data_IF_920836486986
#
_entry.id   IF_920836486986
#
_cell.length_a   1.000
_cell.length_b   1.000
_cell.length_c   1.000
_cell.angle_alpha   90.00
_cell.angle_beta   90.00
_cell.angle_gamma   90.00
#
_symmetry.space_group_name_H-M   'P 1'
#
loop_
_entity.id
_entity.type
_entity.pdbx_description
1 polymer ?
#
# COMPACT_ATOMS: atom_id res chain seq x y z
N UNK A 1 51.51 -56.14 -40.42
CA UNK A 1 51.54 -54.75 -39.36
C UNK A 1 50.67 -53.54 -39.53
N UNK A 2 49.55 -53.70 -38.19
CA UNK A 2 48.57 -53.51 -39.01
C UNK A 2 48.45 -52.29 -37.30
N UNK A 3 48.30 -50.95 -37.69
CA UNK A 3 48.19 -49.89 -36.46
C UNK A 3 46.56 -49.80 -36.32
N UNK A 4 45.83 -50.09 -35.28
CA UNK A 4 44.49 -49.66 -35.09
C UNK A 4 44.23 -48.46 -34.66
N UNK A 5 44.03 -47.33 -35.26
CA UNK A 5 43.53 -45.96 -34.42
C UNK A 5 42.90 -46.28 -33.79
N UNK A 6 42.20 -46.15 -32.58
CA UNK A 6 40.93 -46.00 -31.99
C UNK A 6 40.35 -44.69 -31.65
N UNK A 7 39.71 -44.25 -32.25
CA UNK A 7 38.73 -43.17 -32.33
C UNK A 7 38.34 -42.36 -30.83
N UNK A 8 38.50 -41.81 -30.03
CA UNK A 8 37.20 -41.91 -28.61
C UNK A 8 36.75 -40.46 -29.04
N UNK A 9 35.59 -40.71 -29.36
CA UNK A 9 33.93 -39.95 -29.43
C UNK A 9 33.89 -39.28 -27.55
N UNK A 10 34.14 -38.00 -27.27
CA UNK A 10 33.77 -37.40 -26.05
C UNK A 10 32.34 -37.02 -26.73
N UNK A 11 31.79 -37.13 -26.06
CA UNK A 11 30.24 -36.50 -25.83
C UNK A 11 30.17 -35.70 -24.59
N UNK A 12 30.60 -34.32 -24.97
CA UNK A 12 29.69 -33.72 -23.68
C UNK A 12 28.45 -33.46 -23.84
N UNK A 13 27.78 -34.13 -22.71
CA UNK A 13 26.48 -33.40 -22.39
C UNK A 13 26.20 -32.32 -21.52
N UNK A 14 25.91 -31.11 -22.71
CA UNK A 14 25.69 -29.79 -22.16
C UNK A 14 24.57 -29.72 -21.54
N UNK A 15 24.43 -29.48 -19.43
CA UNK A 15 23.26 -29.47 -19.00
C UNK A 15 23.06 -28.14 -19.17
N UNK A 16 21.85 -27.89 -20.01
CA UNK A 16 21.41 -26.79 -19.99
C UNK A 16 20.06 -26.86 -18.53
N UNK A 17 20.94 -26.14 -17.40
CA UNK A 17 20.16 -25.36 -16.12
C UNK A 17 19.34 -24.21 -16.74
N UNK A 18 17.92 -24.87 -17.17
CA UNK A 18 16.73 -23.63 -17.54
C UNK A 18 16.30 -23.58 -16.18
N UNK A 19 16.50 -21.92 -16.02
CA UNK A 19 16.30 -21.15 -14.65
C UNK A 19 14.66 -20.80 -14.89
N UNK A 20 14.13 -21.92 -14.68
CA UNK A 20 12.18 -21.96 -14.57
C UNK A 20 12.14 -20.89 -13.62
N UNK A 21 11.74 -19.29 -14.05
CA UNK A 21 11.04 -18.90 -12.83
C UNK A 21 10.11 -18.96 -12.71
N UNK A 22 10.07 -19.40 -11.17
CA UNK A 22 9.14 -19.59 -10.85
C UNK A 22 7.73 -18.32 -10.54
N UNK A 23 6.86 -18.37 -11.48
CA UNK A 23 6.20 -17.80 -11.49
C UNK A 23 5.44 -18.08 -9.86
N UNK A 24 6.08 -16.91 -8.92
CA UNK A 24 5.14 -17.05 -7.68
C UNK A 24 3.54 -17.41 -7.57
N UNK A 25 2.98 -18.01 -7.19
CA UNK A 25 1.53 -17.93 -7.46
C UNK A 25 0.77 -16.90 -6.33
N UNK A 26 0.23 -16.04 -6.88
CA UNK A 26 0.05 -14.68 -6.28
C UNK A 26 -1.40 -15.15 -4.91
N UNK A 27 0.02 -15.29 -4.09
CA UNK A 27 -1.12 -15.67 -2.30
C UNK A 27 -1.42 -14.01 -2.71
N UNK A 28 -2.72 -14.06 -1.91
CA UNK A 28 -3.25 -12.61 -1.65
C UNK A 28 -2.97 -12.06 -0.55
N UNK A 29 -1.84 -10.56 -0.88
CA UNK A 29 -1.42 -9.71 0.41
C UNK A 29 -2.31 -9.15 0.77
N UNK A 30 -2.20 -10.17 1.88
CA UNK A 30 -3.25 -9.51 2.79
C UNK A 30 -2.69 -8.43 4.51
N UNK A 31 -3.24 -7.83 4.92
CA UNK A 31 -2.60 -6.93 5.47
C UNK A 31 -3.56 -6.76 7.02
N UNK A 32 -3.38 -6.94 8.07
CA UNK A 32 -4.69 -6.69 9.13
C UNK A 32 -3.90 -5.41 9.99
N UNK A 33 -4.98 -4.12 9.86
CA UNK A 33 -4.27 -3.18 10.97
C UNK A 33 -5.45 -3.30 11.47
N UNK A 34 -4.77 -3.72 13.31
CA UNK A 34 -5.53 -3.63 14.47
C UNK A 34 -5.32 -2.66 14.86
N UNK A 35 -7.02 -1.50 14.91
CA UNK A 35 -6.91 -0.16 15.64
C UNK A 35 -7.47 -0.45 16.92
N UNK A 36 -7.94 0.68 18.16
CA UNK A 36 -8.65 0.66 19.13
C UNK A 36 -10.25 0.68 18.52
N UNK A 37 -10.67 0.66 17.16
CA UNK A 37 -11.70 0.82 17.19
C UNK A 37 -11.87 -0.60 16.61
N UNK A 38 -10.96 -1.59 16.32
CA UNK A 38 -11.33 -2.96 15.70
C UNK A 38 -10.60 -2.91 14.85
N UNK A 39 -10.73 -4.28 13.93
CA UNK A 39 -9.55 -4.77 12.96
C UNK A 39 -9.83 -4.13 11.44
N UNK A 40 -9.00 -3.82 10.68
CA UNK A 40 -9.59 -3.34 9.07
C UNK A 40 -8.66 -4.44 8.36
N UNK A 41 -9.04 -5.53 7.71
CA UNK A 41 -8.52 -6.24 6.90
C UNK A 41 -8.57 -5.97 5.76
N UNK A 42 -7.41 -5.64 5.26
CA UNK A 42 -7.04 -5.23 3.49
C UNK A 42 -6.57 -6.25 2.90
N UNK A 43 -6.62 -6.42 1.42
CA UNK A 43 -6.48 -7.11 0.37
C UNK A 43 -5.79 -6.16 -0.65
N UNK A 44 -4.59 -7.01 -1.15
CA UNK A 44 -3.67 -5.61 -1.57
C UNK A 44 -3.36 -5.86 -2.96
N UNK A 45 -3.15 -5.72 -3.87
CA UNK A 45 -3.11 -5.23 -5.50
C UNK A 45 -1.79 -5.81 -6.39
N UNK A 46 -0.82 -6.43 -5.89
CA UNK A 46 0.67 -6.39 -6.44
C UNK A 46 0.76 -6.89 -7.69
N UNK A 47 -0.62 -6.98 -8.13
CA UNK A 47 -0.47 -6.82 -9.98
C UNK A 47 -0.44 -5.73 -10.48
N UNK A 48 -1.73 -5.11 -9.97
CA UNK A 48 -1.87 -3.43 -10.41
C UNK A 48 -0.60 -2.07 -9.90
N UNK A 49 -0.46 -2.18 -8.64
CA UNK A 49 -0.10 -1.51 -8.32
C UNK A 49 1.58 -1.88 -7.40
N UNK A 50 2.37 -2.53 -7.96
CA UNK A 50 3.68 -3.46 -7.18
C UNK A 50 4.11 -2.94 -6.82
N UNK A 51 4.85 -1.13 -7.03
CA UNK A 51 5.55 -0.91 -6.31
C UNK A 51 4.74 0.09 -5.05
N UNK A 52 3.55 0.21 -5.28
CA UNK A 52 2.83 0.79 -4.09
C UNK A 52 2.75 -0.14 -2.69
N UNK A 53 2.34 -1.49 -3.27
CA UNK A 53 2.31 -2.64 -2.39
C UNK A 53 3.38 -2.93 -1.77
N UNK A 54 4.61 -3.51 -2.45
CA UNK A 54 6.15 -3.27 -1.84
C UNK A 54 6.20 -2.33 -0.76
N UNK A 55 6.14 -1.21 -1.09
CA UNK A 55 6.14 0.07 -0.04
C UNK A 55 5.35 0.24 1.20
N UNK A 56 4.37 -0.53 0.88
CA UNK A 56 3.27 -0.43 2.26
C UNK A 56 3.34 -1.58 2.78
N UNK A 57 4.11 -3.28 2.17
CA UNK A 57 5.02 -3.70 3.00
C UNK A 57 5.63 -4.22 3.69
N UNK A 58 6.57 -3.47 2.98
CA UNK A 58 7.97 -2.93 3.74
C UNK A 58 7.76 -2.09 5.17
N UNK A 59 6.68 -0.84 5.15
CA UNK A 59 6.46 -0.26 6.13
C UNK A 59 6.03 -1.09 7.39
N UNK A 60 4.58 -1.95 6.69
CA UNK A 60 4.14 -2.99 8.00
C UNK A 60 4.96 -3.70 8.70
N UNK A 61 6.07 -4.86 7.77
CA UNK A 61 7.05 -5.88 8.00
C UNK A 61 7.86 -4.85 9.13
N UNK A 62 7.93 -3.75 8.85
CA UNK A 62 8.78 -3.04 9.33
C UNK A 62 8.48 -2.55 11.19
N UNK A 63 7.14 -2.50 10.97
CA UNK A 63 6.18 -2.20 12.27
C UNK A 63 6.09 -0.43 12.50
N UNK A 64 6.33 -0.01 10.96
CA UNK A 64 6.38 1.68 11.14
C UNK A 64 4.57 1.68 11.11
N UNK A 65 3.48 1.09 10.80
CA UNK A 65 2.47 1.72 11.38
C UNK A 65 1.60 1.38 12.73
N UNK A 66 3.00 0.66 13.66
CA UNK A 66 2.42 0.49 14.78
C UNK A 66 2.83 1.73 15.53
N UNK A 67 1.43 1.69 16.61
CA UNK A 67 1.15 3.49 17.50
C UNK A 67 1.45 4.52 16.37
N UNK A 68 1.02 4.55 14.76
CA UNK A 68 0.39 5.58 14.40
C UNK A 68 -0.96 5.83 14.44
N UNK A 69 -1.82 6.98 13.76
CA UNK A 69 -2.60 7.23 14.06
C UNK A 69 -3.50 7.45 13.07
N UNK A 70 -5.29 7.33 12.41
CA UNK A 70 -5.40 8.12 11.22
C UNK A 70 -6.12 9.35 11.82
N UNK A 71 -4.79 10.44 11.05
CA UNK A 71 -4.72 12.10 11.88
C UNK A 71 -5.50 12.85 11.03
N UNK A 72 -6.34 12.44 9.88
CA UNK A 72 -7.27 13.40 9.20
C UNK A 72 -8.38 12.65 8.98
N UNK A 73 -9.90 12.85 9.43
CA UNK A 73 -10.91 11.71 9.29
C UNK A 73 -12.14 13.15 8.59
N UNK A 74 -12.47 12.85 7.41
CA UNK A 74 -13.64 13.72 7.01
C UNK A 74 -14.74 12.87 6.41
N UNK A 75 -15.93 12.56 7.38
CA UNK A 75 -17.29 12.41 6.96
C UNK A 75 -17.68 12.55 5.25
N UNK A 76 -18.02 11.05 4.53
CA UNK A 76 -18.25 11.22 3.39
C UNK A 76 -16.91 11.50 2.36
N UNK A 77 -15.79 11.56 2.97
CA UNK A 77 -14.85 11.41 2.04
C UNK A 77 -13.36 10.18 2.10
N UNK A 78 -12.72 10.59 2.89
CA UNK A 78 -11.78 9.37 3.61
C UNK A 78 -11.48 9.67 5.02
N UNK A 79 -10.15 8.49 5.36
CA UNK A 79 -9.73 8.27 6.44
C UNK A 79 -8.21 8.38 6.14
N UNK A 80 -7.32 9.22 6.63
CA UNK A 80 -5.98 9.66 6.71
C UNK A 80 -5.20 9.19 7.49
N UNK A 81 -4.27 8.18 7.25
CA UNK A 81 -3.35 7.72 8.49
C UNK A 81 -2.16 7.19 8.12
N UNK A 82 -1.14 6.44 9.52
CA UNK A 82 -0.07 6.12 8.70
C UNK A 82 1.49 7.22 8.64
N UNK A 83 1.46 8.02 8.93
CA UNK A 83 2.44 8.96 9.06
C UNK A 83 2.82 9.92 10.60
N UNK A 84 1.80 9.62 11.36
CA UNK A 84 2.03 10.71 12.32
C UNK A 84 1.32 9.64 13.98
N UNK A 85 2.40 9.50 15.08
CA UNK A 85 1.96 9.32 16.24
C UNK A 85 0.86 9.77 16.52
N UNK A 86 0.44 9.59 18.11
CA UNK A 86 -0.77 9.92 18.98
C UNK A 86 -0.45 11.74 19.20
N UNK A 87 0.55 12.03 19.32
CA UNK A 87 1.45 13.33 19.87
C UNK A 87 1.58 14.05 18.94
N UNK A 88 1.10 13.79 17.31
CA UNK A 88 0.97 14.17 16.08
C UNK A 88 2.70 14.51 16.28
N UNK A 89 3.86 14.35 16.27
CA UNK A 89 5.03 14.06 15.53
C UNK A 89 5.11 13.17 14.47
N UNK A 90 5.88 13.46 13.15
CA UNK A 90 5.81 13.15 12.04
C UNK A 90 6.78 11.75 11.76
N UNK A 91 6.63 10.72 11.61
CA UNK A 91 7.74 9.45 11.72
C UNK A 91 8.42 9.58 10.12
N UNK A 92 9.44 9.75 10.58
CA UNK A 92 10.35 9.65 9.59
C UNK A 92 10.36 8.39 8.48
N UNK A 93 10.20 8.76 7.13
CA UNK A 93 10.00 8.02 5.81
C UNK A 93 11.33 7.53 4.95
N UNK A 94 11.28 6.67 4.25
CA UNK A 94 12.25 6.13 3.33
C UNK A 94 11.95 7.46 2.03
N UNK A 95 12.88 6.95 0.85
CA UNK A 95 12.50 8.13 -0.36
C UNK A 95 11.13 7.93 -0.95
N UNK A 96 10.50 8.70 -1.70
CA UNK A 96 9.45 8.60 -2.33
C UNK A 96 8.83 7.47 -3.63
N UNK A 97 8.37 6.84 -3.85
CA UNK A 97 7.77 6.01 -4.45
C UNK A 97 7.05 6.82 -6.07
N UNK A 98 7.16 6.12 -7.04
CA UNK A 98 6.36 6.30 -8.04
C UNK A 98 5.10 6.48 -8.16
N UNK A 99 4.30 7.54 -8.45
CA UNK A 99 2.84 6.84 -8.27
C UNK A 99 2.17 6.04 -9.64
N UNK A 100 1.48 5.01 -9.36
CA UNK A 100 0.80 4.27 -10.19
C UNK A 100 -1.04 4.17 -10.06
N UNK A 101 -1.15 5.68 -10.01
CA UNK A 101 -2.48 5.98 -10.24
C UNK A 101 -3.29 5.54 -12.07
N UNK A 102 -2.33 5.40 -12.71
CA UNK A 102 -2.10 4.96 -14.03
C UNK A 102 -2.69 3.42 -13.85
N UNK A 103 -3.23 2.90 -13.28
CA UNK A 103 -3.19 1.38 -12.95
C UNK A 103 -4.65 0.29 -13.27
N UNK A 104 -5.69 1.91 -13.24
CA UNK A 104 -7.06 1.41 -13.81
C UNK A 104 -8.01 1.17 -12.67
N UNK A 105 -7.43 0.98 -11.47
CA UNK A 105 -7.72 1.33 -9.97
C UNK A 105 -9.02 2.69 -9.80
N UNK A 106 -9.68 2.28 -8.90
CA UNK A 106 -10.53 3.43 -8.69
C UNK A 106 -10.77 3.84 -7.61
N UNK A 107 -10.86 5.33 -7.24
CA UNK A 107 -10.97 5.74 -5.95
C UNK A 107 -12.62 5.93 -4.92
N UNK A 108 -12.95 4.44 -5.13
CA UNK A 108 -14.37 3.68 -5.07
C UNK A 108 -14.36 3.74 -3.41
N UNK A 109 -15.73 3.49 -2.97
CA UNK A 109 -15.83 3.17 -1.17
C UNK A 109 -14.88 2.12 -0.62
N UNK A 110 -14.27 1.76 0.28
CA UNK A 110 -13.43 1.26 0.99
C UNK A 110 -12.19 1.06 -0.15
N UNK A 111 -12.09 1.51 -0.95
CA UNK A 111 -10.51 1.23 -1.23
C UNK A 111 -9.27 1.93 -0.29
N UNK A 112 -8.50 1.53 -0.62
CA UNK A 112 -6.70 2.01 -0.24
C UNK A 112 -6.10 2.88 -1.10
N UNK A 113 -5.22 3.91 -0.93
CA UNK A 113 -4.92 4.59 -1.87
C UNK A 113 -3.64 5.43 -1.15
N UNK A 114 -2.53 5.91 -1.60
CA UNK A 114 -1.41 6.59 -1.34
C UNK A 114 -2.04 8.18 -1.16
N UNK A 115 -1.47 8.74 0.01
CA UNK A 115 -1.63 9.80 0.07
C UNK A 115 0.06 10.79 -0.58
N UNK A 116 -0.39 11.71 -0.82
CA UNK A 116 0.94 12.46 -1.76
C UNK A 116 0.93 13.96 -0.90
N UNK A 117 2.40 14.49 -1.40
CA UNK A 117 2.15 16.58 -1.47
C UNK A 117 1.55 16.30 -3.20
N UNK A 118 1.18 17.73 -3.58
CA UNK A 118 1.33 18.74 -5.07
C UNK A 118 2.23 17.81 -5.72
N UNK A 119 3.38 17.07 -5.88
CA UNK A 119 4.04 16.54 -6.75
C UNK A 119 3.64 15.29 -7.12
N UNK A 120 3.45 15.02 -8.04
CA UNK A 120 2.69 13.56 -8.50
C UNK A 120 3.47 12.24 -7.72
N UNK A 121 4.84 12.28 -7.60
CA UNK A 121 5.60 11.37 -7.32
C UNK A 121 6.40 11.37 -6.30
N UNK A 122 5.36 11.63 -4.79
CA UNK A 122 5.78 12.02 -3.60
C UNK A 122 5.31 11.16 -2.90
N UNK A 123 4.60 10.50 -3.11
CA UNK A 123 3.94 9.09 -1.63
C UNK A 123 5.32 8.41 -1.01
N UNK A 124 4.79 8.21 0.01
CA UNK A 124 5.99 7.91 1.33
C UNK A 124 5.17 6.62 1.98
N UNK A 125 4.72 6.88 3.27
CA UNK A 125 4.14 5.78 4.19
C UNK A 125 2.63 6.11 3.91
N UNK A 126 2.24 7.38 4.12
CA UNK A 126 0.63 8.01 5.03
C UNK A 126 0.20 6.70 3.07
N UNK A 127 -1.38 7.06 3.78
CA UNK A 127 -2.42 6.23 3.16
C UNK A 127 -3.84 6.78 3.30
N UNK A 128 -5.03 6.27 2.24
CA UNK A 128 -6.17 6.77 3.51
C UNK A 128 -7.20 5.63 2.48
N UNK A 129 -8.32 5.93 3.22
CA UNK A 129 -9.25 4.45 2.96
C UNK A 129 -11.06 5.46 2.49
N UNK A 130 -10.80 5.64 1.33
CA UNK A 130 -12.12 5.66 0.80
C UNK A 130 -13.56 5.71 1.74
N UNK A 131 -14.14 6.47 2.01
CA UNK A 131 -15.45 6.15 2.86
C UNK A 131 -16.48 6.34 1.94
N UNK A 132 -16.12 7.21 0.45
CA UNK A 132 -17.57 7.20 -0.52
C UNK A 132 -16.33 7.08 -1.82
N UNK A 133 -17.52 7.34 -3.08
CA UNK A 133 -16.99 6.91 -4.53
C UNK A 133 -15.81 8.78 -4.66
N UNK A 134 -15.11 8.64 -4.81
CA UNK A 134 -13.98 9.48 -4.83
C UNK A 134 -13.44 9.76 -5.91
N UNK A 135 -14.09 9.71 -7.43
CA UNK A 135 -13.81 9.55 -9.05
C UNK A 135 -13.11 10.53 -9.38
N UNK A 136 -12.62 11.94 -8.28
CA UNK A 136 -12.19 13.25 -8.75
C UNK A 136 -10.78 12.89 -8.48
N UNK A 137 -10.38 11.84 -7.44
CA UNK A 137 -8.98 11.53 -6.73
C UNK A 137 -8.41 10.57 -7.85
N UNK A 138 -9.23 10.11 -9.32
CA UNK A 138 -8.65 9.18 -10.26
C UNK A 138 -7.83 9.63 -11.24
N UNK A 139 -6.77 8.85 -11.56
CA UNK A 139 -5.48 9.18 -12.89
C UNK A 139 -6.76 9.92 -13.87
N UNK A 140 -6.26 10.98 -14.70
CA UNK A 140 -6.87 11.65 -15.40
C UNK A 140 -5.91 11.66 -17.04
N UNK A 141 -4.73 12.14 -16.28
CA UNK A 141 -3.43 12.05 -17.48
C UNK A 141 -2.44 12.27 -16.53
N UNK A 142 -1.13 12.66 -17.45
CA UNK A 142 0.15 12.42 -16.62
C UNK A 142 0.54 14.04 -16.31
N UNK A 143 -0.20 14.62 -15.57
CA UNK A 143 0.53 15.86 -15.49
C UNK A 143 0.08 16.09 -13.69
N UNK A 144 0.84 17.21 -13.48
CA UNK A 144 0.63 17.46 -11.59
C UNK A 144 -0.94 17.47 -10.99
N UNK A 145 -1.87 17.95 -11.55
CA UNK A 145 -3.27 17.89 -11.67
C UNK A 145 -3.66 16.81 -11.37
N UNK A 146 -3.02 16.08 -12.53
CA UNK A 146 -4.12 15.35 -13.57
C UNK A 146 -3.93 13.41 -13.09
N UNK A 147 -2.72 13.34 -12.59
CA UNK A 147 -2.13 12.07 -11.64
C UNK A 147 -3.31 11.37 -10.79
N UNK A 148 -3.82 11.78 -9.92
CA UNK A 148 -4.57 11.31 -8.89
C UNK A 148 -4.16 10.48 -7.85
N UNK A 149 -4.16 9.99 -7.14
CA UNK A 149 -3.86 8.90 -6.57
C UNK A 149 -4.22 7.54 -6.52
N UNK A 150 -2.92 7.10 -6.29
CA UNK A 150 -2.53 5.50 -6.46
C UNK A 150 -3.57 4.62 -5.41
N UNK A 151 -4.46 3.77 -6.22
CA UNK A 151 -5.15 2.63 -5.93
C UNK A 151 -4.56 1.95 -5.70
N UNK A 152 -4.09 0.41 -4.10
CA UNK A 152 -3.17 -0.11 -4.46
C UNK A 152 -4.13 -1.52 -3.58
N UNK A 153 -5.20 -1.45 -2.92
CA UNK A 153 -6.17 -2.64 -2.73
C UNK A 153 -7.25 -1.85 -2.23
N UNK A 154 -7.76 -3.02 -1.25
CA UNK A 154 -8.79 -2.67 -0.76
C UNK A 154 -9.42 -3.12 0.33
N UNK A 155 -10.68 -2.59 1.71
CA UNK A 155 -10.70 -3.37 3.17
C UNK A 155 -11.98 -4.01 2.55
N UNK A 156 -11.81 -5.57 3.11
CA UNK A 156 -12.32 -7.00 2.58
C UNK A 156 -13.41 -7.07 3.97
N UNK A 157 -12.48 -6.69 4.77
CA UNK A 157 -13.44 -7.02 6.24
C UNK A 157 -12.76 -5.68 7.46
N UNK A 158 -14.08 -5.27 7.85
CA UNK A 158 -14.40 -4.12 8.80
C UNK A 158 -14.40 -2.84 8.46
N UNK A 159 -15.42 -3.04 7.38
CA UNK A 159 -15.52 -2.03 6.61
C UNK A 159 -16.69 -1.03 7.84
N UNK A 160 -17.08 -1.74 8.48
CA UNK A 160 -17.85 -0.81 9.80
C UNK A 160 -17.21 -0.30 10.40
N UNK A 161 -15.98 -1.05 10.71
CA UNK A 161 -15.06 -0.28 11.75
C UNK A 161 -14.30 1.13 10.90
N UNK A 162 -14.30 1.58 9.55
CA UNK A 162 -13.70 2.16 8.97
C UNK A 162 -15.08 3.46 8.77
N UNK A 163 -16.27 2.55 8.77
CA UNK A 163 -17.44 3.75 8.86
C UNK A 163 -17.69 4.43 9.87
N UNK A 164 -17.67 3.42 11.58
CA UNK A 164 -17.33 4.36 12.77
C UNK A 164 -16.44 4.83 12.95
N UNK A 165 -15.01 4.75 12.76
CA UNK A 165 -13.74 5.71 12.20
C UNK A 165 -14.65 7.17 11.44
N UNK A 166 -14.62 6.82 10.46
CA UNK A 166 -15.48 8.20 9.51
C UNK A 166 -16.32 9.03 10.60
N UNK A 167 -17.16 8.66 11.17
CA UNK A 167 -18.05 9.01 12.21
C UNK A 167 -17.50 9.75 13.27
N UNK A 168 -16.59 9.76 13.73
CA UNK A 168 -15.86 10.58 14.65
C UNK A 168 -15.56 11.57 15.00
N UNK A 169 -15.81 12.66 16.16
CA UNK A 169 -15.41 14.17 16.10
C UNK A 169 -14.07 14.50 16.18
N UNK A 170 -14.28 15.30 15.07
CA UNK A 170 -12.67 15.62 14.69
C UNK A 170 -12.54 17.23 14.92
N UNK A 171 -11.16 18.20 14.99
CA UNK A 171 -11.31 19.48 15.72
C UNK A 171 -10.01 19.57 15.13
N UNK A 172 -9.42 20.89 15.26
CA UNK A 172 -8.08 21.19 14.72
C UNK A 172 -6.94 20.55 15.93
N UNK A 173 -5.85 19.87 15.57
CA UNK A 173 -4.85 20.31 16.58
C UNK A 173 -3.53 20.97 16.07
N UNK A 174 -2.89 22.73 16.33
CA UNK A 174 -1.90 22.53 15.78
C UNK A 174 -2.35 23.24 14.45
N UNK A 175 -1.73 23.28 13.38
CA UNK A 175 -1.67 23.43 11.82
C UNK A 175 -2.16 22.25 11.44
N UNK A 176 -2.72 21.13 12.14
CA UNK A 176 -3.88 19.94 11.51
C UNK A 176 -5.41 20.22 11.85
N UNK A 177 -5.92 20.04 10.15
CA UNK A 177 -7.44 19.98 10.53
C UNK A 177 -8.08 18.43 10.44
N UNK A 178 -9.33 18.23 10.87
CA UNK A 178 -10.12 17.12 10.61
C UNK A 178 -9.22 16.00 11.67
N UNK A 179 -8.59 16.60 12.92
CA UNK A 179 -7.87 15.56 13.57
C UNK A 179 -9.11 15.00 14.38
N UNK A 180 -9.47 13.59 14.39
CA UNK A 180 -10.15 12.77 15.85
C UNK A 180 -9.52 13.84 16.81
N UNK A 181 -10.38 13.83 17.69
CA UNK A 181 -10.45 14.54 19.31
C UNK A 181 -9.87 13.63 20.19
N UNK A 182 -10.10 12.13 20.04
CA UNK A 182 -9.69 10.63 20.33
C UNK A 182 -9.19 10.44 19.38
N UNK A 183 -7.71 9.93 19.86
CA UNK A 183 -6.87 9.29 18.75
C UNK A 183 -7.85 7.95 18.90
N UNK A 184 -7.52 7.85 16.70
CA UNK A 184 -7.71 6.59 16.62
C UNK A 184 -6.08 6.14 16.20
N UNK A 185 -6.21 4.93 17.02
CA UNK A 185 -4.40 4.52 17.20
C UNK A 185 -4.45 3.03 16.35
N UNK A 186 -3.53 3.01 15.37
CA UNK A 186 -3.08 1.81 14.52
C UNK A 186 -2.51 1.00 15.46
N UNK A 187 -2.90 0.08 16.27
CA UNK A 187 -2.14 -0.84 17.44
C UNK A 187 -0.95 -1.87 16.89
N UNK A 188 -1.20 -2.34 15.87
CA UNK A 188 -0.51 -3.23 14.97
C UNK A 188 -0.66 -3.40 13.71
N UNK A 189 0.49 -3.51 12.56
CA UNK A 189 0.10 -3.79 11.50
C UNK A 189 0.41 -5.20 11.14
N UNK A 190 -0.21 -5.99 10.75
CA UNK A 190 0.29 -7.83 10.60
C UNK A 190 -0.22 -7.85 9.08
N UNK A 191 0.85 -8.70 8.39
CA UNK A 191 1.23 -8.77 6.91
C UNK A 191 1.17 -10.84 7.46
N UNK A 192 0.16 -10.89 6.06
CA UNK A 192 -0.75 -12.32 6.23
C UNK A 192 0.00 -13.17 5.06
#
# INVERSE_FOLDING_TARGET
>A
MRKNLMFCLLLAAALVFGFGAQAQAGGKNMVTLQTNKGDIVLELDAEKAPKTVANFLEYAKAGFYDGTIFHRVIPGFMIQGGGFTADMAQKPTNAPIENEANNGLKNDTYTIAMARTQAPHSATAQFFINVANNGFLNFKAPTMQGWGYAVFGKVVKGQEVVDAIAKVRTGNRGFHQDVPVEAVVINKAIVE
#
